data_IF_006399932740
#
_entry.id   IF_006399932740
#
_cell.length_a   1.000
_cell.length_b   1.000
_cell.length_c   1.000
_cell.angle_alpha   90.00
_cell.angle_beta   90.00
_cell.angle_gamma   90.00
#
_symmetry.space_group_name_H-M   'P 1'
#
loop_
_entity.id
_entity.type
_entity.pdbx_description
1 polymer ?
#
# COMPACT_ATOMS: atom_id res chain seq x y z
N UNK A 1 -13.75 -0.50 5.12
CA UNK A 1 -13.96 -0.31 3.47
C UNK A 1 -14.20 1.02 3.75
N UNK A 2 -14.64 2.22 3.97
CA UNK A 2 -14.72 3.15 4.46
C UNK A 2 -13.69 4.45 4.40
N UNK A 3 -12.60 3.44 4.73
CA UNK A 3 -11.13 3.86 4.92
C UNK A 3 -10.60 4.40 3.76
N UNK A 4 -10.44 3.64 2.93
CA UNK A 4 -9.77 3.81 1.25
C UNK A 4 -10.54 4.54 0.63
N UNK A 5 -12.04 5.65 1.06
CA UNK A 5 -12.12 6.60 -0.04
C UNK A 5 -12.85 5.54 -1.83
N UNK A 6 -12.49 4.73 -1.82
CA UNK A 6 -13.05 4.30 -3.04
C UNK A 6 -14.50 4.17 -3.35
N UNK A 7 -14.92 4.57 -4.55
CA UNK A 7 -15.99 4.18 -4.97
C UNK A 7 -15.94 3.90 -6.58
N UNK A 8 -17.23 3.80 -7.49
CA UNK A 8 -17.23 3.10 -8.52
C UNK A 8 -16.57 4.24 -9.54
N UNK A 9 -15.84 5.30 -9.46
CA UNK A 9 -14.98 6.12 -10.08
C UNK A 9 -13.48 5.56 -10.48
N UNK A 10 -12.88 4.51 -9.23
CA UNK A 10 -11.91 4.05 -9.08
C UNK A 10 -11.78 2.74 -9.80
N UNK A 11 -10.66 2.77 -10.46
CA UNK A 11 -9.87 1.40 -10.82
C UNK A 11 -8.95 1.15 -9.01
N UNK A 12 -8.62 -0.08 -8.45
CA UNK A 12 -7.79 -0.24 -7.53
C UNK A 12 -7.00 -1.36 -8.28
N UNK A 13 -5.59 -0.95 -7.18
CA UNK A 13 -4.85 -2.24 -7.41
C UNK A 13 -4.92 -3.03 -5.99
N UNK A 14 -5.21 -4.07 -5.58
CA UNK A 14 -4.86 -4.77 -4.45
C UNK A 14 -3.58 -5.60 -4.62
N UNK A 15 -3.03 -5.89 -3.51
CA UNK A 15 -1.44 -6.74 -3.46
C UNK A 15 -1.53 -7.87 -2.06
N UNK A 16 -2.07 -8.49 -2.52
CA UNK A 16 -2.19 -9.74 -1.87
C UNK A 16 -3.17 -10.05 -1.72
N UNK A 17 -4.13 -10.46 -2.55
CA UNK A 17 -5.58 -10.33 -2.22
C UNK A 17 -5.83 -12.01 -1.17
N UNK A 18 -5.10 -12.90 -1.39
CA UNK A 18 -4.98 -13.97 -0.28
C UNK A 18 -5.89 -15.03 -1.03
N UNK A 19 -7.25 -15.31 -0.10
CA UNK A 19 -8.49 -16.08 -0.54
C UNK A 19 -9.54 -15.07 -1.30
N UNK A 20 -9.57 -13.71 -1.50
CA UNK A 20 -10.21 -12.77 -1.87
C UNK A 20 -11.34 -12.19 -0.83
N UNK A 21 -10.98 -12.45 0.07
CA UNK A 21 -11.70 -11.52 1.18
C UNK A 21 -11.91 -9.72 1.04
N UNK A 22 -11.01 -9.44 0.70
CA UNK A 22 -10.76 -7.98 0.32
C UNK A 22 -11.44 -7.61 -0.98
N UNK A 23 -11.18 -8.44 -1.63
CA UNK A 23 -11.02 -8.39 -3.19
C UNK A 23 -12.31 -7.80 -4.05
N UNK A 24 -13.42 -9.17 -2.86
CA UNK A 24 -14.99 -8.73 -3.21
C UNK A 24 -15.64 -7.65 -2.52
N UNK A 25 -14.97 -7.44 -1.44
CA UNK A 25 -15.60 -5.92 -0.85
C UNK A 25 -15.07 -4.50 -1.80
N UNK A 26 -13.61 -5.06 -2.46
CA UNK A 26 -13.16 -4.11 -3.07
C UNK A 26 -14.10 -3.52 -4.25
N UNK A 27 -14.21 -4.80 -4.93
CA UNK A 27 -14.77 -4.90 -6.57
C UNK A 27 -16.52 -4.90 -5.95
N UNK A 28 -17.14 -4.63 -5.14
CA UNK A 28 -18.29 -4.18 -4.79
C UNK A 28 -18.86 -3.05 -4.93
N UNK A 29 -17.43 -1.72 -4.72
CA UNK A 29 -17.46 -0.10 -4.82
C UNK A 29 -16.87 0.01 -5.85
N UNK A 30 -15.18 -0.64 -6.60
CA UNK A 30 -14.29 -0.11 -7.96
C UNK A 30 -15.14 -0.20 -8.74
N UNK A 31 -14.76 0.89 -9.64
CA UNK A 31 -14.98 0.52 -11.39
C UNK A 31 -14.40 -1.23 -11.77
N UNK A 32 -13.70 -1.03 -11.12
CA UNK A 32 -12.52 -2.28 -11.94
C UNK A 32 -10.96 -2.73 -10.98
N UNK A 33 -10.79 -3.84 -10.40
CA UNK A 33 -10.04 -4.41 -9.05
C UNK A 33 -9.35 -4.99 -9.99
N UNK A 34 -7.96 -4.96 -10.01
CA UNK A 34 -6.70 -5.77 -10.44
C UNK A 34 -6.00 -5.90 -8.96
N UNK A 35 -5.59 -7.42 -8.74
CA UNK A 35 -5.10 -8.23 -7.79
C UNK A 35 -4.06 -8.71 -8.34
N UNK A 36 -2.61 -8.32 -7.45
CA UNK A 36 -1.25 -8.53 -7.96
C UNK A 36 -1.13 -9.68 -7.10
N UNK A 37 -0.38 -10.75 -7.12
CA UNK A 37 -0.53 -12.15 -6.30
C UNK A 37 0.48 -12.84 -6.73
N UNK A 38 1.77 -13.69 -5.64
CA UNK A 38 2.94 -14.12 -5.89
C UNK A 38 2.80 -15.63 -5.40
N UNK A 39 2.22 -15.95 -4.86
CA UNK A 39 1.59 -17.48 -4.79
C UNK A 39 0.63 -17.83 -5.68
N UNK A 40 1.32 -19.14 -6.28
CA UNK A 40 0.54 -19.68 -7.18
C UNK A 40 -0.46 -20.34 -7.31
N UNK A 41 -0.26 -20.96 -5.85
CA UNK A 41 -1.47 -21.95 -4.92
C UNK A 41 -2.78 -21.30 -5.22
N UNK A 42 -2.85 -20.21 -5.10
CA UNK A 42 -4.47 -19.00 -4.89
C UNK A 42 -5.22 -18.69 -5.88
N UNK A 43 -4.58 -19.21 -7.27
CA UNK A 43 -5.43 -18.89 -8.52
C UNK A 43 -6.70 -19.97 -8.43
N UNK A 44 -6.52 -21.26 -8.20
CA UNK A 44 -7.42 -21.71 -8.07
C UNK A 44 -8.76 -21.55 -7.03
N UNK A 45 -8.35 -20.74 -5.63
CA UNK A 45 -9.48 -20.49 -4.94
C UNK A 45 -9.58 -19.11 -5.11
N UNK A 46 -9.06 -18.49 -5.93
CA UNK A 46 -9.22 -16.98 -6.36
C UNK A 46 -10.47 -17.07 -7.37
N UNK A 47 -10.34 -17.64 -8.39
CA UNK A 47 -11.33 -18.24 -9.12
C UNK A 47 -12.33 -18.56 -8.63
N UNK A 48 -12.60 -19.38 -7.67
CA UNK A 48 -14.00 -20.23 -6.71
C UNK A 48 -14.18 -18.64 -6.43
N UNK A 49 -13.81 -18.39 -5.75
CA UNK A 49 -14.18 -16.98 -4.48
C UNK A 49 -14.88 -15.47 -5.49
N UNK A 50 -14.25 -15.73 -6.42
CA UNK A 50 -14.88 -14.61 -7.39
C UNK A 50 -15.39 -14.99 -8.41
N UNK A 51 -15.87 -15.91 -8.09
CA UNK A 51 -16.75 -16.39 -9.28
C UNK A 51 -17.84 -15.60 -9.16
N UNK A 52 -18.32 -15.13 -10.71
CA UNK A 52 -19.56 -13.99 -11.34
C UNK A 52 -19.06 -12.59 -10.88
N UNK A 53 -17.89 -12.33 -10.80
CA UNK A 53 -17.13 -10.84 -10.14
C UNK A 53 -16.38 -10.52 -11.64
N UNK A 54 -17.06 -9.59 -12.45
CA UNK A 54 -16.85 -9.34 -14.03
C UNK A 54 -15.84 -8.10 -13.69
N UNK A 55 -15.69 -7.36 -13.21
CA UNK A 55 -14.70 -6.40 -12.92
C UNK A 55 -13.97 -6.76 -12.24
N UNK A 56 -13.29 -8.33 -11.86
CA UNK A 56 -12.20 -8.35 -11.18
C UNK A 56 -10.71 -9.22 -12.14
N UNK A 57 -9.33 -8.53 -11.70
CA UNK A 57 -8.56 -9.58 -12.78
C UNK A 57 -7.10 -9.61 -11.79
N UNK A 58 -6.75 -10.83 -12.02
CA UNK A 58 -5.72 -11.44 -11.50
C UNK A 58 -4.56 -11.44 -12.20
N UNK A 59 -3.21 -10.83 -11.41
CA UNK A 59 -1.73 -10.28 -12.37
C UNK A 59 -1.31 -11.61 -11.15
N UNK A 60 -0.69 -13.09 -11.67
CA UNK A 60 0.39 -13.61 -11.15
C UNK A 60 1.48 -13.10 -11.15
N UNK A 61 2.32 -12.29 -10.09
CA UNK A 61 3.34 -11.83 -10.20
C UNK A 61 4.07 -11.28 -8.56
N UNK A 62 5.17 -11.23 -8.61
CA UNK A 62 5.88 -10.77 -7.59
C UNK A 62 5.67 -9.20 -7.45
N UNK A 63 5.05 -8.14 -6.68
CA UNK A 63 4.89 -7.08 -7.05
C UNK A 63 5.91 -6.06 -6.99
N UNK A 64 7.11 -6.50 -6.18
CA UNK A 64 8.10 -5.86 -6.63
C UNK A 64 8.86 -5.85 -7.82
N UNK A 65 8.20 -6.37 -8.57
CA UNK A 65 8.85 -6.86 -10.18
C UNK A 65 7.97 -5.97 -11.14
N UNK A 66 6.69 -6.15 -10.95
CA UNK A 66 5.66 -5.38 -11.65
C UNK A 66 6.01 -4.42 -11.87
N UNK A 67 6.04 -3.71 -13.44
CA UNK A 67 5.64 -2.85 -13.87
C UNK A 67 4.69 -1.96 -13.97
N UNK A 68 4.57 -1.46 -12.47
CA UNK A 68 3.30 -0.85 -12.11
C UNK A 68 2.29 0.55 -12.40
N UNK A 69 3.37 1.20 -13.64
CA UNK A 69 3.46 2.34 -14.64
C UNK A 69 2.49 1.51 -15.74
N UNK A 70 2.89 0.62 -16.13
CA UNK A 70 2.57 0.35 -17.57
C UNK A 70 1.06 -0.41 -17.01
N UNK A 71 1.15 -1.37 -16.03
CA UNK A 71 -0.09 -2.16 -15.30
C UNK A 71 -1.19 -1.19 -15.06
N UNK A 72 -0.95 0.10 -14.59
CA UNK A 72 -1.97 1.23 -14.24
C UNK A 72 -3.02 1.44 -15.97
N UNK A 73 -1.74 2.09 -16.63
CA UNK A 73 -1.90 2.40 -18.03
C UNK A 73 -2.90 2.26 -18.90
N UNK A 74 -2.08 0.04 -18.85
CA UNK A 74 -3.29 -0.55 -19.35
C UNK A 74 -4.49 -0.77 -18.85
N UNK A 75 -4.52 -1.24 -17.52
CA UNK A 75 -5.71 -1.41 -17.41
C UNK A 75 -6.56 -0.62 -16.45
N UNK A 76 -6.73 0.69 -15.98
CA UNK A 76 -7.39 1.55 -15.75
C UNK A 76 -7.03 3.42 -16.53
N UNK A 77 -7.26 3.17 -17.96
CA UNK A 77 -7.02 4.36 -19.31
C UNK A 77 -7.92 5.16 -18.40
N UNK A 78 -7.60 6.76 -18.34
CA UNK A 78 -8.58 7.74 -17.30
C UNK A 78 -9.67 7.65 -16.39
N UNK A 79 -9.09 6.74 -15.63
CA UNK A 79 -9.78 6.04 -14.05
C UNK A 79 -8.52 6.70 -12.80
N UNK A 80 -9.08 7.39 -11.86
CA UNK A 80 -8.55 7.80 -10.53
C UNK A 80 -8.32 6.04 -10.21
N UNK A 81 -6.44 6.11 -9.80
CA UNK A 81 -6.36 4.74 -8.95
C UNK A 81 -5.98 4.80 -7.68
N UNK A 82 -6.48 3.94 -6.71
CA UNK A 82 -6.13 3.96 -5.72
C UNK A 82 -5.60 2.45 -5.49
N UNK A 83 -4.55 2.15 -4.32
CA UNK A 83 -3.87 0.84 -3.99
C UNK A 83 -4.58 0.75 -2.54
N UNK A 84 -4.80 -0.92 -2.56
CA UNK A 84 -5.34 -1.14 -1.21
C UNK A 84 -4.95 -2.55 -1.07
N UNK A 85 -4.40 -2.80 0.30
CA UNK A 85 -3.36 -4.30 0.33
C UNK A 85 -3.79 -4.53 2.13
N UNK A 86 -3.65 -5.55 2.31
CA UNK A 86 -3.83 -6.36 3.56
C UNK A 86 -1.63 -7.03 3.53
N UNK A 87 -1.26 -5.96 3.84
CA UNK A 87 0.57 -6.26 3.79
C UNK A 87 1.17 -7.36 4.53
N UNK A 88 2.11 -8.57 4.33
CA UNK A 88 2.28 -9.35 4.82
C UNK A 88 3.45 -8.48 5.95
N UNK A 89 3.64 -8.57 6.94
CA UNK A 89 4.31 -7.87 7.93
C UNK A 89 5.46 -7.66 7.57
N UNK A 90 6.66 -8.72 7.19
CA UNK A 90 7.77 -8.67 6.38
C UNK A 90 8.16 -8.22 5.58
N UNK A 91 7.35 -7.61 4.52
CA UNK A 91 7.77 -7.02 3.45
C UNK A 91 6.98 -5.78 3.03
N UNK A 92 5.94 -5.22 4.24
CA UNK A 92 5.63 -3.95 4.33
C UNK A 92 6.32 -2.90 3.57
N UNK A 93 8.22 -2.32 4.75
CA UNK A 93 7.97 -1.43 4.08
C UNK A 93 8.99 -1.56 2.83
N UNK A 94 9.38 -2.86 1.90
CA UNK A 94 9.79 -2.26 0.50
C UNK A 94 8.62 -2.09 -0.61
N UNK A 95 7.33 -2.58 0.05
CA UNK A 95 6.22 -2.36 -0.77
C UNK A 95 5.93 -0.99 -1.09
N UNK A 96 5.84 -0.44 0.25
CA UNK A 96 5.32 1.13 0.31
C UNK A 96 5.97 2.23 0.01
N UNK A 97 7.62 1.61 -0.15
CA UNK A 97 8.84 2.60 -0.83
C UNK A 97 8.86 2.07 -2.23
N UNK A 98 8.39 1.24 -2.43
CA UNK A 98 8.09 1.33 -4.15
C UNK A 98 7.14 2.23 -4.61
N UNK A 99 5.93 1.80 -3.99
CA UNK A 99 4.57 2.54 -4.57
C UNK A 99 4.86 4.02 -4.44
N UNK A 100 5.71 4.17 -3.69
CA UNK A 100 5.64 5.60 -2.96
C UNK A 100 7.22 6.61 -4.00
N UNK A 101 8.32 5.66 -4.51
CA UNK A 101 9.29 6.20 -4.69
C UNK A 101 9.08 5.97 -6.37
N UNK A 102 8.30 5.01 -7.33
CA UNK A 102 8.20 4.84 -8.58
C UNK A 102 6.93 6.04 -8.86
N UNK A 103 6.88 6.99 -8.38
CA UNK A 103 5.72 8.00 -8.44
C UNK A 103 4.77 7.68 -9.70
N UNK A 104 4.06 6.62 -9.18
CA UNK A 104 2.90 6.06 -9.50
C UNK A 104 1.73 7.21 -9.68
N UNK A 105 0.70 6.92 -10.86
CA UNK A 105 -0.06 8.50 -11.48
C UNK A 105 -1.48 7.24 -10.72
N UNK A 106 -1.15 7.13 -8.64
CA UNK A 106 -2.03 7.11 -8.13
C UNK A 106 -2.90 7.58 -7.15
N UNK A 107 -3.80 8.03 -6.54
CA UNK A 107 -4.34 9.22 -5.67
C UNK A 107 -4.18 8.20 -4.36
N UNK A 108 -4.62 7.51 -4.02
CA UNK A 108 -4.26 6.71 -2.06
C UNK A 108 -3.37 5.69 -2.66
N UNK A 109 -3.00 5.30 -1.13
CA UNK A 109 -2.45 3.81 -1.01
C UNK A 109 -3.53 3.70 0.80
N UNK A 110 -4.09 2.64 1.22
CA UNK A 110 -4.65 2.36 1.81
C UNK A 110 -4.22 1.06 2.81
N UNK A 111 -3.22 0.97 3.60
CA UNK A 111 -2.66 -0.47 3.51
C UNK A 111 -2.80 -1.14 4.97
N UNK A 112 -3.34 -2.22 5.55
CA UNK A 112 -3.44 -3.11 7.02
C UNK A 112 -2.18 -3.36 6.92
N UNK A 113 -1.35 -2.79 8.45
CA UNK A 113 -0.19 -3.60 8.46
C UNK A 113 0.12 -3.85 10.18
N UNK A 114 1.04 -4.43 10.50
CA UNK A 114 1.46 -4.31 11.92
C UNK A 114 1.21 -2.65 12.49
N UNK A 115 0.48 -2.74 13.79
CA UNK A 115 0.09 -1.64 14.65
C UNK A 115 1.80 -0.83 14.76
N UNK A 116 3.05 -1.33 14.76
CA UNK A 116 4.41 -0.60 15.38
C UNK A 116 4.31 -0.16 13.39
N UNK A 117 4.52 -0.79 12.65
CA UNK A 117 4.73 -0.27 11.30
C UNK A 117 3.72 1.16 11.04
N UNK A 118 2.33 0.87 11.07
CA UNK A 118 1.39 1.86 11.11
C UNK A 118 1.96 3.19 11.57
N UNK A 119 2.13 2.66 13.13
CA UNK A 119 2.82 4.39 13.73
C UNK A 119 4.26 5.24 13.10
N UNK A 120 5.22 3.88 12.80
CA UNK A 120 6.12 4.86 11.66
C UNK A 120 5.97 5.50 10.49
N UNK A 121 4.62 4.91 9.46
CA UNK A 121 4.18 4.85 8.48
C UNK A 121 3.18 6.19 8.73
N UNK A 122 2.75 6.81 9.76
CA UNK A 122 1.79 7.62 10.15
C UNK A 122 2.98 8.83 10.78
N UNK A 123 3.93 8.53 11.67
CA UNK A 123 4.93 9.21 12.57
C UNK A 123 5.59 10.70 11.78
N UNK A 124 5.17 11.74 12.06
CA UNK A 124 5.29 13.26 11.45
C UNK A 124 7.19 12.80 11.64
N UNK A 125 8.03 13.53 10.55
CA UNK A 125 8.97 13.30 10.39
C UNK A 125 9.73 14.26 12.01
N UNK A 126 10.98 13.70 12.71
CA UNK A 126 11.80 14.53 13.50
C UNK A 126 11.15 13.85 15.23
N UNK A 127 10.37 13.05 14.97
CA UNK A 127 9.27 12.56 15.70
C UNK A 127 10.58 11.02 16.32
N UNK A 128 10.14 10.86 18.04
CA UNK A 128 10.62 9.39 18.85
C UNK A 128 10.67 8.32 17.70
N UNK A 129 9.11 8.50 17.25
CA UNK A 129 8.77 7.39 16.08
C UNK A 129 9.26 7.42 14.70
N UNK A 130 9.75 7.94 14.65
CA UNK A 130 10.15 8.91 12.97
C UNK A 130 11.11 7.93 12.79
N UNK A 131 11.09 7.33 11.56
CA UNK A 131 12.43 6.26 10.57
C UNK A 131 12.41 6.77 9.16
N UNK A 132 13.20 6.12 8.33
CA UNK A 132 13.59 6.59 6.97
C UNK A 132 12.12 6.60 6.32
N UNK A 133 11.18 5.49 6.36
CA UNK A 133 9.89 5.42 5.76
C UNK A 133 9.13 6.70 6.44
N UNK A 134 9.49 6.98 7.60
CA UNK A 134 8.18 8.38 8.02
C UNK A 134 8.76 9.46 7.12
N UNK A 135 10.08 9.55 6.60
CA UNK A 135 10.26 10.82 6.31
C UNK A 135 9.70 10.59 4.56
N UNK A 136 10.15 8.93 3.87
CA UNK A 136 9.58 8.93 2.50
C UNK A 136 8.63 9.35 2.36
N UNK A 137 7.49 8.96 3.16
CA UNK A 137 5.94 8.40 3.09
C UNK A 137 5.64 10.12 3.51
N UNK A 138 6.01 11.08 4.67
CA UNK A 138 5.71 12.64 4.61
C UNK A 138 6.23 13.50 3.82
N UNK A 139 7.16 12.82 2.60
CA UNK A 139 7.60 13.88 1.40
C UNK A 139 6.70 13.10 -0.11
N UNK A 140 5.85 11.78 -0.16
CA UNK A 140 5.10 11.82 -0.99
C UNK A 140 3.76 11.82 -0.70
N UNK A 141 3.37 11.50 0.47
CA UNK A 141 2.12 11.49 0.99
C UNK A 141 1.84 12.55 2.25
N UNK A 142 0.43 12.28 2.50
CA UNK A 142 -0.22 12.85 3.63
C UNK A 142 -0.66 11.38 4.13
N UNK A 143 -0.59 11.30 5.72
CA UNK A 143 -0.92 10.11 6.21
C UNK A 143 -1.46 9.84 7.10
N UNK A 144 -2.37 8.72 7.56
CA UNK A 144 -3.39 8.90 8.81
C UNK A 144 -3.45 7.62 8.98
N UNK A 145 -3.62 7.34 10.46
CA UNK A 145 -4.08 6.50 11.10
C UNK A 145 -5.20 6.51 10.63
N UNK A 146 -5.96 5.40 10.31
CA UNK A 146 -7.75 4.94 10.41
C UNK A 146 -8.49 4.33 11.23
N UNK A 147 -7.61 3.35 11.69
CA UNK A 147 -8.74 2.51 13.07
C UNK A 147 -7.20 0.92 13.10
N UNK A 148 -7.98 0.67 14.53
CA UNK A 148 -6.78 -0.53 14.79
C UNK A 148 -7.55 -2.04 14.86
N UNK A 149 -7.23 -3.27 14.63
CA UNK A 149 -7.71 -4.54 14.34
C UNK A 149 -7.13 -5.14 15.13
N UNK A 150 -8.15 -5.80 16.29
CA UNK A 150 -7.50 -6.21 17.52
C UNK A 150 -7.41 -7.88 16.66
N UNK A 151 -5.99 -8.69 17.22
CA UNK A 151 -5.50 -10.02 17.28
C UNK A 151 -7.01 -11.30 16.49
N UNK A 152 -8.14 -10.97 17.71
CA UNK A 152 -9.59 -11.61 17.37
C UNK A 152 -10.44 -11.17 16.51
N UNK A 153 -9.75 -10.46 15.88
CA UNK A 153 -10.50 -10.20 14.64
C UNK A 153 -10.01 -10.95 12.82
N UNK A 154 -9.23 -11.85 13.56
CA UNK A 154 -8.27 -12.56 12.08
C UNK A 154 -8.56 -14.30 12.41
N UNK A 155 -8.61 -14.59 11.57
CA UNK A 155 -8.32 -16.32 11.31
C UNK A 155 -7.24 -16.87 10.28
N UNK A 156 -6.39 -17.62 10.84
CA UNK A 156 -5.63 -17.62 12.37
C UNK A 156 -5.50 -16.06 12.84
N UNK A 157 -5.58 -15.82 14.08
CA UNK A 157 -5.29 -15.14 14.94
C UNK A 157 -3.43 -14.10 15.14
N UNK A 158 -3.00 -13.03 14.61
CA UNK A 158 -2.17 -12.59 14.53
C UNK A 158 -1.76 -12.50 15.80
N UNK A 159 -0.30 -12.70 16.35
CA UNK A 159 0.15 -12.35 17.59
C UNK A 159 0.09 -10.84 18.39
N UNK A 160 0.06 -10.24 17.09
CA UNK A 160 -0.33 -8.38 17.14
C UNK A 160 -1.09 -7.73 16.75
N UNK A 161 -1.58 -6.51 17.35
CA UNK A 161 -3.00 -5.66 16.84
C UNK A 161 -2.17 -5.46 15.38
N UNK A 162 -2.64 -5.02 14.67
CA UNK A 162 -2.78 -4.35 13.02
C UNK A 162 -3.84 -2.99 13.06
N UNK A 163 -3.30 -2.39 12.31
CA UNK A 163 -3.68 -1.10 11.84
C UNK A 163 -4.01 -0.99 10.63
N UNK A 164 -4.68 0.23 10.16
CA UNK A 164 -4.84 0.87 8.79
C UNK A 164 -4.85 1.88 8.82
N UNK A 165 -3.63 1.92 7.71
CA UNK A 165 -2.95 3.20 7.97
C UNK A 165 -3.66 3.68 6.06
N UNK A 166 -4.07 5.58 5.91
CA UNK A 166 -4.23 5.63 4.56
C UNK A 166 -2.98 7.02 3.96
N UNK A 167 -2.82 6.47 2.94
CA UNK A 167 -1.79 7.76 2.53
C UNK A 167 -2.49 8.37 1.40
N UNK A 168 -2.69 9.74 1.63
CA UNK A 168 -2.78 10.39 0.41
C UNK A 168 -1.74 10.91 -0.25
N UNK A 169 -1.82 10.46 -1.65
CA UNK A 169 -0.28 11.00 -2.43
C UNK A 169 -0.69 12.39 -2.81
N UNK A 170 0.99 12.94 -2.45
CA UNK A 170 0.66 14.37 -2.95
C UNK A 170 1.11 14.43 -4.77
N UNK A 171 0.23 15.87 -5.17
CA UNK A 171 1.00 16.14 -6.71
C UNK A 171 2.27 16.71 -6.60
N UNK A 172 2.41 17.02 -5.80
CA UNK A 172 4.19 17.76 -6.00
C UNK A 172 4.77 17.15 -4.43
N UNK A 173 5.73 16.83 -4.49
CA UNK A 173 6.41 16.44 -2.99
C UNK A 173 7.00 17.34 -2.05
N UNK A 174 6.47 16.95 -0.99
CA UNK A 174 6.19 18.62 0.19
C UNK A 174 7.87 19.37 0.06
N UNK A 175 8.76 18.83 -0.02
CA UNK A 175 9.89 19.61 -0.37
C UNK A 175 10.29 19.40 -1.85
N UNK A 176 11.60 19.98 -2.91
CA UNK A 176 12.33 20.19 -3.41
C UNK A 176 13.57 19.69 -3.02
N UNK A 177 14.40 18.25 -3.34
CA UNK A 177 15.49 17.38 -2.76
C UNK A 177 15.59 17.01 -4.16
N UNK A 178 17.28 16.72 -4.22
CA UNK A 178 17.84 16.28 -5.60
C UNK A 178 17.56 14.39 -5.07
N UNK A 179 17.74 13.92 -3.94
CA UNK A 179 17.08 12.36 -2.74
C UNK A 179 16.93 12.56 -1.90
N UNK A 180 15.45 12.33 -1.74
CA UNK A 180 15.26 12.05 -0.26
C UNK A 180 16.00 11.19 0.74
N UNK A 181 16.30 10.51 0.07
CA UNK A 181 16.96 9.22 0.96
C UNK A 181 18.27 9.70 1.52
N UNK A 182 19.19 10.99 0.27
CA UNK A 182 20.56 10.83 0.90
C UNK A 182 20.20 11.83 2.17
N UNK A 183 18.93 12.78 2.05
CA UNK A 183 18.82 13.75 3.49
C UNK A 183 17.97 13.14 4.88
N UNK A 184 17.78 11.98 4.65
CA UNK A 184 16.91 11.55 6.25
C UNK A 184 17.88 11.25 7.06
N UNK A 185 19.09 10.83 7.22
CA UNK A 185 19.77 10.28 7.94
C UNK A 185 21.19 10.97 7.71
N UNK A 186 22.10 12.23 8.25
CA UNK A 186 23.37 12.01 8.50
C UNK A 186 24.09 10.97 9.52
N UNK A 187 24.29 10.18 9.42
CA UNK A 187 24.96 8.95 9.93
C UNK A 187 26.03 9.74 11.18
N UNK A 188 26.02 9.37 12.67
CA UNK A 188 26.85 10.05 13.39
C UNK A 188 28.35 9.64 13.32
N UNK A 189 28.29 8.05 12.18
CA UNK A 189 29.88 8.23 11.26
C UNK A 189 30.52 8.80 10.67
N UNK A 190 29.02 9.94 10.11
CA UNK A 190 29.74 11.03 8.80
C UNK A 190 30.20 12.39 9.76
N UNK A 191 29.86 12.17 10.62
CA UNK A 191 30.20 13.52 11.69
C UNK A 191 31.81 13.83 12.35
N UNK A 192 32.43 12.30 12.34
CA UNK A 192 33.48 12.35 13.07
C UNK A 192 34.81 11.77 11.96
N UNK A 193 35.07 13.08 11.58
CA UNK A 193 35.85 13.27 9.90
C UNK A 193 36.34 14.99 9.95
N UNK A 194 37.48 15.50 11.16
CA UNK A 194 37.72 16.61 11.13
C UNK A 194 38.86 16.36 11.97
#
# INVERSE_FOLDING_TARGET
>A
MDASGVDRRYGVIEIGPGIGVLTRELAKRAAKVVSIEVDERLPPLLAETMAGVDNFKLVLQDVLKVDLKALIAQEFPGMPVAVCANLPYYITSPIVMKLLGDRLPIESLTVMVQKEAADRLAAAPGTRASSAISCAVSYYATSKMMFTAAPGSFYPAPKVTSAVVRMEIRPTPAVQVEDCLLYTSPSPRDISGS
#
